data_IF_388653774174
#
_entry.id   IF_388653774174
#
_cell.length_a   1.000
_cell.length_b   1.000
_cell.length_c   1.000
_cell.angle_alpha   90.00
_cell.angle_beta   90.00
_cell.angle_gamma   90.00
#
_symmetry.space_group_name_H-M   'P 1'
#
loop_
_entity.id
_entity.type
_entity.pdbx_description
1 polymer ?
#
# COMPACT_ATOMS: atom_id res chain seq x y z
N UNK A 1 3.77 -11.02 17.95
CA UNK A 1 3.31 -12.09 16.58
C UNK A 1 4.79 -12.69 15.63
N UNK A 2 4.94 -13.52 15.36
CA UNK A 2 6.00 -13.89 14.68
C UNK A 2 6.21 -13.12 13.20
N UNK A 3 5.21 -12.65 12.48
CA UNK A 3 5.19 -11.51 11.31
C UNK A 3 6.43 -10.42 11.71
N UNK A 4 6.40 -9.99 13.44
CA UNK A 4 6.67 -8.42 13.45
C UNK A 4 8.11 -8.95 13.86
N UNK A 5 8.92 -10.43 13.97
CA UNK A 5 10.45 -10.05 14.07
C UNK A 5 10.87 -10.39 12.84
N UNK A 6 10.23 -11.41 11.42
CA UNK A 6 10.49 -11.10 10.39
C UNK A 6 11.24 -9.42 9.76
N UNK A 7 9.80 -8.92 9.90
CA UNK A 7 9.62 -7.44 9.79
C UNK A 7 10.97 -6.46 9.92
N UNK A 8 11.93 -6.70 11.58
CA UNK A 8 12.88 -6.17 12.18
C UNK A 8 13.91 -6.83 11.27
N UNK A 9 14.18 -8.18 10.95
CA UNK A 9 15.10 -8.48 10.39
C UNK A 9 15.21 -8.03 8.76
N UNK A 10 14.29 -7.61 8.33
CA UNK A 10 14.45 -6.86 6.89
C UNK A 10 14.50 -5.84 7.03
N UNK A 11 15.36 -5.67 5.82
CA UNK A 11 15.59 -4.22 5.91
C UNK A 11 14.24 -3.05 5.22
N UNK A 12 14.36 -1.67 5.94
CA UNK A 12 12.69 -0.86 6.04
C UNK A 12 13.00 -0.03 4.46
N UNK A 13 13.93 -0.08 3.60
CA UNK A 13 13.92 -0.53 2.48
C UNK A 13 14.09 -1.42 1.56
N UNK A 14 12.85 -2.02 0.92
CA UNK A 14 12.98 -3.75 0.77
C UNK A 14 14.09 -3.74 -0.87
N UNK A 15 14.67 -4.71 -0.47
CA UNK A 15 15.57 -4.93 -2.21
C UNK A 15 15.04 -6.38 -2.85
N UNK A 16 14.21 -6.03 -3.79
CA UNK A 16 13.53 -7.24 -4.81
C UNK A 16 13.64 -7.59 -5.89
N UNK A 17 13.93 -8.96 -5.91
CA UNK A 17 14.05 -9.40 -7.66
C UNK A 17 12.68 -9.73 -8.16
N UNK A 18 12.87 -9.45 -9.76
CA UNK A 18 11.24 -9.71 -10.51
C UNK A 18 12.00 -11.64 -11.25
N UNK A 19 10.64 -12.38 -11.51
CA UNK A 19 9.16 -11.53 -11.17
C UNK A 19 8.68 -11.18 -10.10
N UNK A 20 7.39 -10.72 -9.83
CA UNK A 20 6.57 -10.53 -8.73
C UNK A 20 5.20 -8.98 -8.90
N UNK A 21 4.46 -9.48 -8.26
CA UNK A 21 3.11 -9.03 -8.47
C UNK A 21 2.74 -8.17 -7.34
N UNK A 22 2.56 -6.69 -8.00
CA UNK A 22 2.09 -5.99 -7.07
C UNK A 22 1.17 -5.43 -6.76
N UNK A 23 0.57 -5.23 -5.52
CA UNK A 23 -0.80 -5.24 -5.23
C UNK A 23 -1.46 -3.71 -4.53
N UNK A 24 -2.36 -2.84 -4.59
CA UNK A 24 -2.36 -1.57 -3.92
C UNK A 24 -3.34 -1.99 -2.68
N UNK A 25 -4.15 -1.13 -2.28
CA UNK A 25 -5.54 -1.01 -1.62
C UNK A 25 -6.24 -2.67 -1.48
N UNK A 26 -6.03 -2.93 -0.22
CA UNK A 26 -7.29 -3.90 0.02
C UNK A 26 -8.20 -3.68 0.81
N UNK A 27 -8.13 -2.95 1.77
CA UNK A 27 -9.06 -1.97 3.12
C UNK A 27 -10.02 -3.19 3.20
N UNK A 28 -9.67 -4.70 4.18
CA UNK A 28 -10.75 -5.35 4.44
C UNK A 28 -11.47 -6.00 3.54
N UNK A 29 -11.60 -5.99 2.00
CA UNK A 29 -12.19 -6.88 0.89
C UNK A 29 -11.84 -7.94 1.04
N UNK A 30 -11.77 -8.78 2.17
CA UNK A 30 -11.10 -10.33 2.22
C UNK A 30 -11.21 -11.18 0.77
N UNK A 31 -12.46 -11.05 0.45
CA UNK A 31 -13.47 -11.77 -1.19
C UNK A 31 -12.72 -11.62 -2.28
N UNK A 32 -12.28 -10.34 -2.03
CA UNK A 32 -11.54 -9.46 -3.49
C UNK A 32 -10.00 -9.78 -3.28
N UNK A 33 -9.15 -9.72 -2.19
CA UNK A 33 -7.73 -10.54 -1.82
C UNK A 33 -8.07 -11.96 -2.85
N UNK A 34 -9.02 -12.83 -2.16
CA UNK A 34 -8.87 -14.33 -2.22
C UNK A 34 -8.96 -14.34 -4.37
N UNK A 35 -9.64 -13.55 -4.83
CA UNK A 35 -9.71 -13.24 -6.23
C UNK A 35 -9.12 -13.04 -7.38
N UNK A 36 -7.84 -11.97 -5.92
CA UNK A 36 -6.64 -11.81 -6.93
C UNK A 36 -5.38 -12.87 -6.82
N UNK A 37 -5.40 -13.87 -5.93
CA UNK A 37 -4.69 -15.20 -5.91
C UNK A 37 -5.12 -16.05 -6.75
N UNK A 38 -6.58 -16.20 -6.93
CA UNK A 38 -7.10 -17.07 -7.78
C UNK A 38 -6.77 -16.55 -9.44
N UNK A 39 -6.88 -15.58 -9.63
CA UNK A 39 -6.33 -14.79 -10.95
C UNK A 39 -4.93 -14.57 -11.39
N UNK A 40 -4.08 -14.37 -10.37
CA UNK A 40 -2.44 -14.59 -10.29
C UNK A 40 -1.82 -15.49 -9.52
N UNK A 41 -1.83 -16.22 -9.02
CA UNK A 41 -1.69 -17.79 -8.31
C UNK A 41 -1.54 -17.39 -6.67
N UNK A 42 -1.44 -18.34 -6.32
CA UNK A 42 -1.36 -19.05 -4.86
C UNK A 42 -0.19 -18.80 -4.40
N UNK A 43 0.07 -17.75 -3.30
CA UNK A 43 1.48 -17.61 -2.23
C UNK A 43 2.21 -19.36 -2.32
N UNK A 44 3.43 -20.12 -3.20
CA UNK A 44 4.44 -20.02 -3.20
C UNK A 44 4.50 -19.68 -4.58
N UNK A 45 3.32 -19.85 -5.54
CA UNK A 45 3.81 -19.88 -6.94
C UNK A 45 3.89 -18.65 -7.42
N UNK A 46 3.59 -17.49 -7.23
CA UNK A 46 3.66 -16.51 -7.61
C UNK A 46 4.30 -15.28 -6.04
N UNK A 47 5.17 -14.52 -6.14
CA UNK A 47 5.92 -13.51 -5.48
C UNK A 47 5.19 -12.48 -5.61
N UNK A 48 5.19 -11.96 -4.19
CA UNK A 48 3.95 -10.79 -4.10
C UNK A 48 4.36 -9.66 -2.97
N UNK A 49 4.32 -8.34 -3.63
CA UNK A 49 4.27 -7.58 -2.76
C UNK A 49 3.09 -6.52 -2.89
N UNK A 50 2.78 -6.20 -1.11
CA UNK A 50 1.38 -5.03 -1.08
C UNK A 50 2.11 -3.41 -1.12
N UNK A 51 1.33 -2.89 -1.39
CA UNK A 51 1.42 -1.39 -1.06
C UNK A 51 1.14 -0.66 0.31
N UNK A 52 0.18 -1.06 0.78
CA UNK A 52 -0.70 -0.93 2.29
C UNK A 52 -1.54 -1.27 2.07
N UNK A 53 -2.33 -0.35 3.46
CA UNK A 53 -3.90 -0.54 2.87
C UNK A 53 -4.36 -1.30 3.36
N UNK A 54 -4.24 -2.60 3.98
CA UNK A 54 -4.95 -3.56 4.48
C UNK A 54 -6.36 -3.35 5.36
N UNK A 55 -6.14 -2.82 6.21
CA UNK A 55 -7.51 -2.20 7.06
C UNK A 55 -8.31 -1.63 6.85
N UNK A 56 -9.55 -1.02 7.71
CA UNK A 56 -10.50 -0.19 7.51
C UNK A 56 -11.73 -0.58 6.41
N UNK A 57 -12.51 0.49 6.39
CA UNK A 57 -13.61 0.74 5.53
C UNK A 57 -13.93 -0.51 5.39
N UNK A 58 -13.64 -1.72 4.68
CA UNK A 58 -14.20 -3.27 4.72
C UNK A 58 -14.70 -3.84 5.88
N UNK A 59 -15.48 -4.97 5.41
CA UNK A 59 -16.09 -5.61 6.78
C UNK A 59 -15.19 -6.89 7.22
N UNK A 60 -13.92 -6.79 6.35
CA UNK A 60 -13.30 -8.35 7.18
C UNK A 60 -11.80 -7.90 6.68
N UNK A 61 -11.59 -7.00 7.85
CA UNK A 61 -10.30 -6.20 7.72
C UNK A 61 -9.29 -7.66 8.53
N UNK A 62 -9.78 -8.31 9.98
CA UNK A 62 -9.40 -8.91 10.74
C UNK A 62 -9.07 -10.07 9.79
N UNK A 63 -9.53 -10.71 8.71
CA UNK A 63 -9.36 -11.85 7.50
C UNK A 63 -8.36 -11.75 6.59
N UNK A 64 -8.15 -10.27 6.20
CA UNK A 64 -7.27 -9.86 5.25
C UNK A 64 -5.94 -9.49 5.74
N UNK A 65 -5.96 -8.77 7.24
CA UNK A 65 -4.43 -9.16 7.60
C UNK A 65 -4.18 -9.89 8.26
N UNK A 66 -4.82 -11.20 8.63
CA UNK A 66 -4.53 -12.43 9.22
C UNK A 66 -3.76 -13.31 7.79
N UNK A 67 -4.65 -13.52 7.04
CA UNK A 67 -3.97 -14.21 5.69
C UNK A 67 -2.77 -13.37 5.34
N UNK A 68 -2.62 -12.20 5.11
CA UNK A 68 -1.52 -11.24 4.61
C UNK A 68 -0.40 -11.79 5.71
N UNK A 69 -0.78 -11.77 7.24
CA UNK A 69 0.61 -12.08 7.87
C UNK A 69 1.35 -13.29 8.00
N UNK A 70 0.17 -14.47 7.29
CA UNK A 70 0.88 -15.70 7.48
C UNK A 70 1.39 -15.98 6.36
N UNK A 71 0.74 -15.47 5.20
CA UNK A 71 1.59 -15.11 3.88
C UNK A 71 3.37 -14.82 4.32
N UNK A 72 3.29 -14.06 5.46
CA UNK A 72 4.84 -13.32 5.18
C UNK A 72 5.74 -14.38 6.15
N UNK A 73 5.02 -14.65 7.39
CA UNK A 73 5.18 -15.86 7.92
C UNK A 73 6.02 -16.87 7.50
N UNK A 74 4.80 -17.81 6.40
CA UNK A 74 5.31 -18.83 5.74
C UNK A 74 5.91 -18.70 4.56
N UNK A 75 6.10 -17.59 3.76
CA UNK A 75 6.84 -17.25 2.39
C UNK A 75 7.86 -15.86 3.32
N UNK A 76 8.41 -15.71 3.51
CA UNK A 76 9.09 -14.31 4.13
C UNK A 76 10.22 -13.93 3.15
N UNK A 77 10.45 -14.42 2.25
CA UNK A 77 11.17 -14.19 0.54
C UNK A 77 10.55 -14.33 -0.60
N UNK A 78 9.09 -14.58 -0.40
CA UNK A 78 8.18 -14.44 -1.57
C UNK A 78 7.48 -13.55 -1.46
N UNK A 79 6.99 -13.28 -0.25
CA UNK A 79 5.61 -12.54 0.18
C UNK A 79 6.15 -11.41 0.80
N UNK A 80 5.52 -10.21 0.37
CA UNK A 80 6.38 -8.32 1.42
C UNK A 80 5.13 -7.85 1.30
N UNK A 81 5.11 -6.81 2.37
CA UNK A 81 4.27 -5.78 2.72
C UNK A 81 4.72 -4.61 3.08
N UNK A 82 4.20 -3.49 2.46
CA UNK A 82 5.32 -2.16 2.50
C UNK A 82 4.04 -1.54 3.67
N UNK A 83 4.32 -0.57 4.08
CA UNK A 83 3.01 0.06 5.20
C UNK A 83 2.10 1.20 4.12
N UNK A 84 0.79 1.03 4.78
CA UNK A 84 -0.18 2.23 4.27
C UNK A 84 -0.14 3.09 5.52
N UNK A 85 -0.66 4.40 4.99
CA UNK A 85 -1.05 5.61 6.17
C UNK A 85 -2.14 4.72 6.53
N UNK A 86 -3.30 3.53 6.75
CA UNK A 86 -3.93 2.75 7.70
C UNK A 86 -3.44 2.02 8.50
N UNK A 87 -2.01 1.65 8.59
CA UNK A 87 -1.33 1.09 9.53
C UNK A 87 -0.44 1.93 10.29
N UNK A 88 -1.39 2.88 10.71
CA UNK A 88 -1.26 3.60 11.84
C UNK A 88 -2.22 3.51 13.02
N UNK A 89 -2.05 3.77 14.52
CA UNK A 89 -2.96 3.94 15.27
C UNK A 89 -4.22 4.83 15.20
N UNK A 90 -4.06 5.97 14.68
CA UNK A 90 -4.41 7.10 14.56
C UNK A 90 -5.18 6.86 13.58
N UNK A 91 -5.11 6.66 12.28
CA UNK A 91 -6.09 6.15 11.43
C UNK A 91 -7.46 5.36 11.93
N UNK A 92 -6.16 4.01 12.11
CA UNK A 92 -7.14 2.60 12.06
C UNK A 92 -7.82 2.59 13.86
N UNK A 93 -8.16 3.42 14.46
CA UNK A 93 -9.13 3.88 15.18
C UNK A 93 -9.93 4.39 15.06
N UNK A 94 -10.77 5.08 13.90
CA UNK A 94 -11.07 5.74 13.57
C UNK A 94 -12.22 4.96 12.40
N UNK A 95 -11.18 4.88 11.37
CA UNK A 95 -11.81 4.14 10.31
C UNK A 95 -11.92 2.50 10.40
N UNK A 96 -12.37 1.91 11.13
CA UNK A 96 -13.02 0.68 11.50
C UNK A 96 -11.93 -0.42 12.08
N UNK A 97 -10.94 -0.56 11.80
CA UNK A 97 -10.35 -1.61 12.22
C UNK A 97 -10.40 -1.54 13.65
N UNK A 98 -9.77 -0.74 14.57
CA UNK A 98 -10.13 -0.71 16.34
C UNK A 98 -12.11 -1.27 16.27
N UNK A 99 -12.65 -0.83 16.07
CA UNK A 99 -13.94 -1.38 16.42
C UNK A 99 -14.03 -2.90 15.58
N UNK A 100 -13.71 -3.36 14.79
CA UNK A 100 -13.60 -4.79 14.36
C UNK A 100 -12.86 -5.71 15.16
N UNK A 101 -11.91 -5.38 15.79
CA UNK A 101 -11.06 -6.08 16.68
C UNK A 101 -11.73 -6.57 18.38
N UNK A 102 -12.60 -5.25 19.15
CA UNK A 102 -12.70 -4.69 19.73
C UNK A 102 -14.29 -5.38 19.88
N UNK A 103 -15.09 -5.28 18.97
CA UNK A 103 -16.40 -6.52 18.75
C UNK A 103 -15.95 -7.80 18.74
N UNK A 104 -14.93 -7.91 18.02
CA UNK A 104 -15.12 -9.41 17.69
C UNK A 104 -13.79 -10.25 18.90
N UNK A 105 -12.99 -9.37 18.93
CA UNK A 105 -12.13 -10.11 20.11
C UNK A 105 -11.97 -8.88 21.25
N UNK A 106 -11.09 -8.17 21.30
CA UNK A 106 -10.56 -6.64 22.29
C UNK A 106 -9.74 -5.99 22.12
N UNK A 107 -9.60 -5.21 22.30
CA UNK A 107 -8.65 -4.17 22.13
C UNK A 107 -7.43 -4.06 22.53
N UNK A 108 -6.92 -5.50 23.31
CA UNK A 108 -5.54 -5.67 23.33
C UNK A 108 -5.28 -6.29 21.83
N UNK A 109 -5.60 -7.19 21.42
CA UNK A 109 -5.59 -7.61 20.29
C UNK A 109 -5.17 -6.15 19.09
N UNK A 110 -6.25 -5.33 19.37
CA UNK A 110 -5.89 -4.43 18.33
C UNK A 110 -4.41 -3.50 18.56
N UNK A 111 -3.99 -3.34 19.74
CA UNK A 111 -3.03 -3.25 20.60
C UNK A 111 -1.40 -3.86 19.77
N UNK A 112 -1.79 -5.13 19.59
CA UNK A 112 -1.26 -6.49 19.20
C UNK A 112 -0.61 -5.85 17.85
N UNK A 113 -1.83 -5.65 17.15
CA UNK A 113 -1.16 -5.38 15.34
C UNK A 113 -0.78 -3.77 15.53
N UNK A 114 -1.19 -2.64 15.91
CA UNK A 114 -0.24 -1.58 16.08
C UNK A 114 1.25 -1.72 16.12
N UNK A 115 1.02 -2.77 16.97
CA UNK A 115 2.75 -2.69 17.62
C UNK A 115 3.20 -3.66 16.40
N UNK A 116 2.57 -4.25 15.29
CA UNK A 116 2.68 -5.20 14.44
C UNK A 116 3.12 -4.18 13.27
N UNK A 117 2.08 -3.48 13.00
CA UNK A 117 1.86 -2.17 12.05
C UNK A 117 3.56 -1.22 11.86
N UNK A 118 3.70 -0.87 13.30
CA UNK A 118 5.12 -0.16 13.62
C UNK A 118 6.21 -0.65 13.17
N UNK A 119 6.75 -1.84 13.34
CA UNK A 119 7.78 -2.22 12.03
C UNK A 119 7.41 -2.87 10.49
N UNK A 120 6.58 -2.20 10.19
CA UNK A 120 6.43 -2.72 8.76
C UNK A 120 7.43 -1.81 7.84
N UNK A 121 7.81 -2.36 6.52
CA UNK A 121 8.49 -1.61 6.55
C UNK A 121 8.41 -0.52 5.09
N UNK A 122 8.69 0.64 4.36
CA UNK A 122 7.99 1.82 3.88
C UNK A 122 8.01 1.70 2.93
N UNK A 123 8.89 1.26 2.03
CA UNK A 123 9.14 1.24 0.62
C UNK A 123 9.85 0.08 -0.02
N UNK A 124 9.53 -0.59 -1.46
CA UNK A 124 10.63 -1.18 -1.87
C UNK A 124 11.32 -0.43 -2.97
N UNK A 125 12.48 -1.46 -3.51
CA UNK A 125 13.31 -1.44 -4.81
C UNK A 125 13.58 -2.77 -5.55
N UNK A 126 12.81 -2.37 -7.04
CA UNK A 126 12.36 -3.85 -7.71
C UNK A 126 13.48 -3.96 -8.65
N UNK A 127 14.30 -4.96 -8.97
CA UNK A 127 15.54 -4.91 -9.90
C UNK A 127 16.26 -3.24 -9.45
N UNK A 128 17.10 -2.98 -8.49
CA UNK A 128 17.07 -1.73 -7.96
C UNK A 128 16.51 -0.42 -9.08
N UNK A 129 15.86 -0.61 -9.71
CA UNK A 129 15.35 0.45 -10.51
C UNK A 129 13.62 0.71 -10.75
N UNK A 130 12.56 0.11 -9.77
CA UNK A 130 11.20 0.24 -9.79
C UNK A 130 11.20 0.40 -8.37
N UNK A 131 10.54 1.67 -8.17
CA UNK A 131 10.81 2.25 -6.75
C UNK A 131 9.03 2.08 -6.03
N UNK A 132 8.70 1.14 -5.11
CA UNK A 132 7.40 1.06 -4.87
C UNK A 132 7.15 1.63 -3.22
N UNK A 133 5.93 2.58 -3.51
CA UNK A 133 5.72 3.37 -1.84
C UNK A 133 4.02 2.89 -1.66
N UNK A 134 4.13 3.25 -0.84
CA UNK A 134 1.93 3.55 -0.23
C UNK A 134 1.53 5.00 -1.34
N UNK A 135 2.60 6.10 -0.39
CA UNK A 135 2.04 7.47 -0.80
C UNK A 135 2.72 7.70 -1.93
N UNK A 136 3.68 8.92 -2.21
CA UNK A 136 4.76 8.99 -2.91
C UNK A 136 5.72 9.90 -2.73
N UNK A 137 6.34 10.89 -3.43
CA UNK A 137 7.43 12.10 -2.85
C UNK A 137 7.40 12.59 -1.54
N UNK A 138 8.37 12.58 -1.12
CA UNK A 138 8.66 13.85 -0.22
C UNK A 138 9.76 15.07 -0.66
N UNK A 139 9.22 16.05 -0.04
CA UNK A 139 10.49 17.06 -0.69
C UNK A 139 11.63 16.72 0.17
N UNK A 140 11.72 15.75 1.75
CA UNK A 140 12.88 15.54 2.32
C UNK A 140 13.34 14.49 1.96
N UNK A 141 13.36 14.03 0.98
CA UNK A 141 13.60 12.83 0.47
C UNK A 141 15.02 13.29 -0.66
N UNK A 142 16.29 12.65 0.27
CA UNK A 142 17.07 13.32 -1.03
C UNK A 142 17.84 12.12 -1.50
N UNK A 143 18.17 11.25 -1.01
CA UNK A 143 18.35 9.72 -1.06
C UNK A 143 17.80 8.33 -0.61
N UNK A 144 17.77 7.31 -1.00
CA UNK A 144 17.53 5.87 -0.45
C UNK A 144 17.82 5.69 0.85
N UNK A 145 19.16 6.09 1.12
CA UNK A 145 19.55 5.89 2.24
C UNK A 145 19.13 6.22 3.75
N UNK A 146 18.26 7.36 3.18
CA UNK A 146 17.33 7.90 4.40
C UNK A 146 16.24 6.88 4.54
N UNK A 147 15.79 6.30 4.00
CA UNK A 147 14.59 5.20 3.98
C UNK A 147 15.38 3.98 5.00
N UNK A 148 16.56 3.53 4.44
CA UNK A 148 17.04 2.53 4.85
C UNK A 148 17.21 2.85 6.34
N UNK A 149 17.41 4.13 6.85
CA UNK A 149 17.92 4.31 8.17
C UNK A 149 17.09 4.55 8.90
N UNK A 150 16.02 4.35 8.73
CA UNK A 150 14.73 4.87 9.55
C UNK A 150 14.33 3.65 10.47
N UNK A 151 14.77 3.90 11.99
CA UNK A 151 14.08 3.19 12.82
C UNK A 151 12.81 2.39 12.77
N UNK A 152 13.28 1.33 13.55
CA UNK A 152 12.00 0.52 13.81
C UNK A 152 11.69 -0.50 15.61
N UNK A 153 11.25 0.01 16.01
CA UNK A 153 9.56 0.50 15.77
C UNK A 153 9.00 1.89 15.99
N UNK A 154 8.25 2.03 14.90
CA UNK A 154 7.69 3.84 14.92
C UNK A 154 6.46 3.64 14.29
N UNK A 155 5.46 4.99 14.77
CA UNK A 155 4.56 5.43 14.61
C UNK A 155 4.96 6.43 13.40
N UNK A 156 3.58 7.07 12.77
CA UNK A 156 3.69 7.70 11.35
C UNK A 156 3.59 9.14 12.08
N UNK A 157 4.27 9.63 11.85
CA UNK A 157 4.23 11.49 12.14
C UNK A 157 3.85 12.19 11.65
N UNK A 158 3.20 13.17 12.22
CA UNK A 158 2.06 13.85 11.17
C UNK A 158 2.99 14.86 10.57
N UNK A 159 4.21 14.71 10.09
CA UNK A 159 4.68 15.72 8.96
C UNK A 159 6.24 14.81 8.99
N UNK A 160 6.76 15.25 7.72
CA UNK A 160 8.61 14.55 7.13
C UNK A 160 8.44 13.39 6.26
N UNK A 161 9.96 13.04 6.52
CA UNK A 161 9.82 11.92 5.53
C UNK A 161 8.65 10.74 5.09
N UNK A 162 8.77 10.33 6.42
CA UNK A 162 8.08 8.74 6.73
C UNK A 162 6.11 8.96 6.13
N UNK A 163 5.40 10.42 7.00
CA UNK A 163 4.50 10.90 6.86
C UNK A 163 4.11 11.22 5.23
N UNK A 164 5.13 12.11 4.31
CA UNK A 164 5.08 11.99 3.55
C UNK A 164 5.21 10.76 2.49
N UNK A 165 5.65 9.51 2.19
CA UNK A 165 5.78 8.26 1.91
C UNK A 165 5.02 7.43 2.25
N UNK A 166 4.13 7.86 2.94
CA UNK A 166 2.57 7.37 3.18
C UNK A 166 1.49 8.15 2.82
N UNK A 167 1.45 9.51 2.37
CA UNK A 167 -0.08 10.42 2.35
C UNK A 167 0.20 11.10 1.37
N UNK A 168 1.36 11.89 0.64
CA UNK A 168 1.57 12.78 -0.68
C UNK A 168 0.90 11.81 -1.86
N UNK A 169 0.24 13.05 -2.81
CA UNK A 169 -0.32 12.24 -3.87
C UNK A 169 -0.07 13.38 -4.94
N UNK A 170 -0.02 12.42 -6.42
CA UNK A 170 0.43 12.97 -7.30
C UNK A 170 -0.63 14.35 -7.87
N UNK A 171 -0.37 14.91 -8.61
CA UNK A 171 -1.51 16.07 -9.21
C UNK A 171 -1.01 16.33 -10.57
N UNK A 172 -1.88 16.62 -11.51
CA UNK A 172 -1.49 16.83 -13.07
C UNK A 172 -1.44 18.17 -13.33
N UNK A 173 -2.09 18.85 -11.95
CA UNK A 173 -2.52 20.79 -12.70
C UNK A 173 -1.58 21.63 -11.65
N UNK A 174 -0.40 20.81 -11.39
CA UNK A 174 0.31 21.98 -10.43
C UNK A 174 2.29 21.50 -11.17
N UNK A 175 2.66 22.37 -11.04
CA UNK A 175 4.10 22.17 -10.82
C UNK A 175 4.87 22.09 -9.72
N UNK A 176 6.21 21.26 -9.35
CA UNK A 176 6.56 21.62 -8.23
C UNK A 176 5.81 20.24 -6.93
N UNK A 177 5.81 21.01 -5.62
CA UNK A 177 4.62 20.72 -4.82
C UNK A 177 3.43 21.51 -4.26
N UNK A 178 2.75 21.13 -3.56
CA UNK A 178 1.52 21.92 -3.91
C UNK A 178 0.57 21.35 -2.63
N UNK A 179 -0.41 22.05 -1.82
CA UNK A 179 -0.66 21.74 -0.78
C UNK A 179 -1.52 20.76 -0.76
N UNK A 180 -1.88 19.67 -0.18
CA UNK A 180 -2.92 18.04 -0.53
C UNK A 180 -4.16 18.21 0.34
N UNK A 181 -5.24 18.26 -0.04
CA UNK A 181 -6.71 18.36 0.05
C UNK A 181 -7.08 17.38 1.23
N UNK A 182 -6.17 16.11 1.48
CA UNK A 182 -6.35 15.34 2.34
C UNK A 182 -5.72 16.47 3.56
N UNK A 183 -5.39 17.38 3.80
CA UNK A 183 -5.01 18.25 4.89
C UNK A 183 -3.91 17.62 5.50
N UNK A 184 -2.91 16.88 5.12
CA UNK A 184 -1.46 16.21 5.18
C UNK A 184 -0.84 15.81 3.81
N UNK A 185 0.39 16.15 4.35
CA UNK A 185 1.46 16.23 3.16
C UNK A 185 1.54 16.84 1.87
N UNK A 186 1.70 16.46 1.28
CA UNK A 186 2.08 17.28 -0.02
C UNK A 186 1.10 16.71 -1.85
N UNK A 187 0.90 17.57 -2.20
CA UNK A 187 0.47 17.29 -3.66
C UNK A 187 2.38 17.32 -4.82
N UNK A 188 2.49 16.86 -5.46
CA UNK A 188 3.53 16.56 -6.92
C UNK A 188 3.45 16.34 -7.92
N UNK A 189 4.03 17.62 -8.61
CA UNK A 189 3.69 17.74 -10.04
C UNK A 189 4.62 16.57 -10.75
N UNK A 190 4.21 16.47 -12.16
CA UNK A 190 5.00 15.78 -13.00
C UNK A 190 6.63 15.82 -13.44
N UNK A 191 6.61 17.05 -13.14
CA UNK A 191 8.04 17.77 -13.04
C UNK A 191 9.13 17.05 -12.06
N UNK A 192 8.49 16.89 -10.36
CA UNK A 192 9.34 16.31 -9.66
C UNK A 192 9.24 14.79 -9.37
N UNK A 193 8.00 14.04 -10.51
CA UNK A 193 8.63 12.53 -10.82
C UNK A 193 9.50 12.54 -11.35
N UNK A 194 9.85 13.52 -12.22
CA UNK A 194 10.90 13.46 -13.26
C UNK A 194 12.26 13.20 -12.69
N UNK A 195 12.28 14.53 -11.81
CA UNK A 195 13.54 15.17 -11.19
C UNK A 195 13.78 13.73 -10.19
N UNK A 196 13.12 13.37 -9.60
CA UNK A 196 13.05 12.23 -8.54
C UNK A 196 13.68 11.16 -9.35
N UNK A 197 13.02 10.53 -10.40
CA UNK A 197 13.44 9.29 -11.02
C UNK A 197 14.67 9.30 -11.27
N UNK A 198 15.21 10.61 -11.68
CA UNK A 198 16.80 10.64 -12.31
C UNK A 198 17.76 10.76 -11.29
N UNK A 199 17.84 11.21 -10.07
CA UNK A 199 18.05 11.90 -8.75
C UNK A 199 18.50 10.19 -8.37
N UNK A 200 17.39 9.48 -8.13
CA UNK A 200 17.35 7.86 -7.63
C UNK A 200 17.51 6.97 -8.63
N UNK A 201 18.20 7.25 -9.64
CA UNK A 201 18.58 6.13 -10.75
C UNK A 201 17.48 5.53 -11.06
N UNK A 202 15.85 5.76 -10.75
CA UNK A 202 14.80 5.11 -11.20
C UNK A 202 14.37 4.91 -12.50
N UNK A 203 13.53 3.79 -12.58
CA UNK A 203 13.15 4.10 -14.28
C UNK A 203 11.30 4.35 -14.38
N UNK A 204 11.05 3.97 -13.16
CA UNK A 204 9.54 3.97 -13.02
C UNK A 204 9.34 3.97 -11.57
N UNK A 205 8.20 4.96 -11.06
CA UNK A 205 7.58 4.80 -9.69
C UNK A 205 6.03 3.89 -9.23
N UNK A 206 6.02 3.34 -8.42
CA UNK A 206 4.33 2.26 -8.45
C UNK A 206 3.73 2.45 -6.54
N UNK A 207 2.75 2.85 -7.33
CA UNK A 207 2.32 3.71 -5.88
C UNK A 207 0.97 3.63 -5.73
N UNK A 208 -0.32 3.59 -4.34
CA UNK A 208 -1.20 2.74 -3.92
C UNK A 208 -2.32 4.37 -3.96
N UNK A 209 -2.95 3.81 -2.58
CA UNK A 209 -3.60 5.13 -1.44
C UNK A 209 -5.14 6.14 -2.13
N UNK A 210 -4.42 6.37 -3.86
CA UNK A 210 -5.82 6.76 -4.78
C UNK A 210 -6.92 6.24 -5.18
N UNK A 211 -8.14 5.92 -5.38
CA UNK A 211 -8.41 5.37 -6.02
C UNK A 211 -9.05 5.27 -7.68
N UNK A 212 -8.59 4.64 -8.33
CA UNK A 212 -8.56 5.36 -9.94
C UNK A 212 -9.60 4.00 -10.72
N UNK A 213 -10.27 4.76 -11.72
CA UNK A 213 -11.00 4.05 -12.08
C UNK A 213 -11.16 2.55 -12.71
N UNK A 214 -10.04 2.16 -13.57
CA UNK A 214 -9.39 0.94 -14.02
C UNK A 214 -8.73 0.14 -13.19
N UNK A 215 -8.97 0.72 -11.87
CA UNK A 215 -7.79 0.36 -10.59
C UNK A 215 -6.07 0.30 -11.10
N UNK A 216 -6.04 1.00 -12.21
CA UNK A 216 -4.67 1.60 -12.64
C UNK A 216 -4.74 2.78 -12.87
N UNK A 217 -3.51 3.46 -12.75
CA UNK A 217 -3.56 5.01 -13.43
C UNK A 217 -2.13 5.12 -13.24
N UNK A 218 -1.49 5.32 -15.46
CA UNK A 218 -0.21 6.07 -15.46
C UNK A 218 -0.39 7.79 -15.26
N UNK A 219 0.88 8.29 -14.70
CA UNK A 219 1.26 9.63 -14.66
C UNK A 219 2.80 9.59 -14.91
N UNK A 220 2.53 11.76 -15.28
CA UNK A 220 3.59 11.10 -16.33
C UNK A 220 4.30 10.89 -17.17
N UNK A 221 3.93 10.08 -18.34
CA UNK A 221 4.74 9.50 -19.89
C UNK A 221 4.99 8.23 -19.26
N UNK A 222 3.71 7.90 -18.37
CA UNK A 222 3.84 6.05 -17.51
C UNK A 222 5.77 6.39 -16.63
N UNK A 223 6.13 7.05 -16.26
CA UNK A 223 6.75 7.53 -15.02
C UNK A 223 6.58 7.24 -13.69
N UNK A 224 5.49 7.17 -13.54
CA UNK A 224 4.68 6.77 -11.91
C UNK A 224 3.31 6.15 -12.35
N UNK A 225 3.16 5.24 -11.58
CA UNK A 225 1.59 4.07 -12.14
C UNK A 225 1.34 4.32 -10.26
N UNK A 226 -0.26 4.43 -10.31
CA UNK A 226 -0.96 4.43 -9.39
C UNK A 226 -1.92 3.08 -9.33
N UNK A 227 -1.59 2.20 -8.37
CA UNK A 227 -2.24 0.76 -8.40
C UNK A 227 -3.76 1.22 -7.21
N UNK A 228 -4.57 0.45 -7.33
CA UNK A 228 -6.12 0.24 -6.33
C UNK A 228 -6.26 -1.16 -6.29
N UNK A 229 -6.42 -1.67 -5.26
CA UNK A 229 -6.56 -3.33 -5.58
C UNK A 229 -7.94 -3.66 -4.71
N UNK A 230 -8.87 -3.00 -4.57
CA UNK A 230 -10.22 -3.03 -3.95
C UNK A 230 -11.24 -2.56 -5.20
N UNK A 231 -11.94 -3.39 -5.74
CA UNK A 231 -13.30 -3.04 -6.49
C UNK A 231 -14.34 -2.68 -6.16
N UNK A 232 -14.88 -1.71 -6.58
CA UNK A 232 -16.27 -1.47 -5.99
C UNK A 232 -16.07 -1.03 -4.67
N UNK A 233 -14.93 0.07 -4.37
CA UNK A 233 -14.71 0.53 -3.23
C UNK A 233 -15.47 1.13 -2.36
N UNK A 234 -15.75 0.81 -0.69
CA UNK A 234 -16.43 1.31 0.16
C UNK A 234 -18.19 0.98 -0.79
N UNK A 235 -18.37 0.09 -1.60
CA UNK A 235 -19.71 0.31 -2.61
C UNK A 235 -20.15 1.68 -2.67
N UNK A 236 -19.83 3.21 -3.00
CA UNK A 236 -19.67 3.92 -3.27
C UNK A 236 -19.45 4.20 -4.75
N UNK A 237 -17.72 3.92 -4.77
CA UNK A 237 -17.22 3.60 -6.12
C UNK A 237 -17.70 2.68 -6.97
N UNK A 238 -17.46 2.45 -8.72
CA UNK A 238 -17.37 1.78 -9.21
C UNK A 238 -16.64 1.35 -9.93
N UNK A 239 -14.88 1.65 -9.32
CA UNK A 239 -14.01 0.96 -9.67
C UNK A 239 -13.91 -0.64 -9.95
N UNK A 240 -12.88 -0.80 -11.00
CA UNK A 240 -12.00 -1.58 -11.16
C UNK A 240 -10.94 -1.99 -10.29
N UNK A 241 -10.52 -3.09 -10.12
CA UNK A 241 -8.89 -2.88 -9.51
C UNK A 241 -8.43 -3.78 -9.87
N UNK A 242 -6.61 -3.61 -9.89
CA UNK A 242 -5.82 -4.04 -11.07
C UNK A 242 -4.52 -4.49 -10.00
N UNK A 243 -3.89 -5.08 -10.62
CA UNK A 243 -2.70 -6.26 -10.27
C UNK A 243 -1.50 -5.64 -11.09
N UNK A 244 -0.47 -5.11 -10.95
CA UNK A 244 0.72 -4.88 -11.57
C UNK A 244 1.41 -5.97 -11.45
N UNK A 245 1.65 -6.79 -12.64
CA UNK A 245 2.33 -8.05 -12.70
C UNK A 245 3.61 -7.60 -13.38
N UNK A 246 5.00 -7.91 -12.66
CA UNK A 246 6.61 -7.58 -13.46
C UNK A 246 7.11 -8.55 -13.55
N UNK A 247 7.44 -9.24 -15.17
CA UNK A 247 7.85 -10.47 -15.27
C UNK A 247 9.47 -10.21 -14.98
N UNK A 248 10.25 -11.25 -15.57
CA UNK A 248 11.95 -11.62 -15.44
C UNK A 248 12.34 -10.43 -16.56
N UNK A 249 11.54 -10.95 -16.89
CA UNK A 249 12.45 -9.01 -18.32
C UNK A 249 12.51 -7.52 -17.72
N UNK A 250 11.20 -7.38 -16.51
CA UNK A 250 10.75 -6.14 -16.41
C UNK A 250 9.51 -5.85 -17.45
N UNK A 251 9.10 -6.45 -17.94
CA UNK A 251 7.67 -6.64 -18.58
C UNK A 251 6.93 -5.94 -17.34
N UNK A 252 6.13 -4.69 -18.00
CA UNK A 252 4.99 -4.63 -16.71
C UNK A 252 3.59 -4.78 -17.63
N UNK A 253 2.92 -5.18 -17.22
CA UNK A 253 1.51 -5.70 -17.36
C UNK A 253 0.26 -5.56 -16.28
N UNK A 254 -0.69 -5.61 -16.45
CA UNK A 254 -1.89 -5.34 -15.75
C UNK A 254 -2.65 -6.99 -15.68
N UNK A 255 -3.20 -6.96 -14.68
CA UNK A 255 -4.09 -7.99 -14.62
C UNK A 255 -5.66 -6.77 -13.73
N UNK A 256 -6.79 -7.13 -14.70
CA UNK A 256 -7.96 -5.93 -13.56
C UNK A 256 -8.45 -7.36 -13.23
N UNK A 257 -9.27 -6.91 -12.35
CA UNK A 257 -10.35 -7.35 -11.64
C UNK A 257 -11.79 -6.50 -11.63
N UNK A 258 -12.66 -6.61 -12.74
CA UNK A 258 -14.15 -5.90 -12.45
C UNK A 258 -14.95 -5.63 -10.75
N UNK A 259 -15.71 -4.53 -10.96
CA UNK A 259 -16.37 -4.57 -9.35
C UNK A 259 -17.54 -6.42 -9.31
N UNK A 260 -17.30 -6.77 -8.53
CA UNK A 260 -18.81 -8.08 -8.46
C UNK A 260 -19.98 -7.55 -8.89
N UNK A 261 -20.85 -7.45 -9.45
CA UNK A 261 -22.86 -7.01 -9.76
C UNK A 261 -23.17 -7.50 -8.80
N UNK A 262 -23.73 -6.82 -7.79
CA UNK A 262 -24.53 -7.35 -6.71
C UNK A 262 -23.97 -7.85 -5.21
N UNK A 263 -23.14 -7.20 -4.83
CA UNK A 263 -22.52 -7.28 -3.15
C UNK A 263 -22.32 -6.08 -2.78
N UNK A 264 -23.61 -5.72 -2.21
CA UNK A 264 -23.70 -4.33 -0.99
C UNK A 264 -23.04 -4.43 -0.17
N UNK A 265 -22.06 -3.79 0.18
CA UNK A 265 -21.29 -3.45 1.25
C UNK A 265 -21.98 -3.08 2.27
N UNK A 266 -22.42 -3.94 3.36
CA UNK A 266 -22.85 -3.17 4.34
C UNK A 266 -22.06 -2.18 5.20
N UNK A 267 -21.97 -1.04 4.55
CA UNK A 267 -20.95 0.25 5.38
C UNK A 267 -22.08 0.57 6.87
N UNK A 268 -21.18 0.05 7.92
CA UNK A 268 -22.53 0.70 9.14
C UNK A 268 -22.14 2.03 9.14
N UNK A 269 -23.21 2.37 9.02
CA UNK A 269 -23.77 4.25 8.65
C UNK A 269 -22.95 5.43 9.84
N UNK A 270 -22.54 4.69 10.54
CA UNK A 270 -21.99 5.75 11.99
C UNK A 270 -20.63 6.53 11.88
N UNK A 271 -19.92 5.61 10.30
CA UNK A 271 -18.76 6.24 9.93
C UNK A 271 -18.55 7.62 9.12
N UNK A 272 -19.99 8.01 9.28
CA UNK A 272 -20.71 9.58 8.41
C UNK A 272 -20.01 10.69 9.22
N UNK A 273 -19.26 11.02 10.04
CA UNK A 273 -18.14 11.38 10.75
C UNK A 273 -17.01 12.02 10.46
#
# INVERSE_FOLDING_TARGET
MASRAIFLEQPMLLELGAPVNVIGDIHGQYEDLLRHFDNCGYPPKANYIFLGDYVDRGCHSLETICLVLAYKVKYPQNFFLLRGNHECASINRIYGFYDECKRRYNIKLWKTFTECFNCLPIAALIEGTILCMHGGLSPDLIDLNQIREIERPLDVPDHGLVCDLLWSDPDEDIAGWGENDRGVSFTFGGDVVREYLKKLDCSLMVRAHQVVEDGYQFFEKRKLVTLFSAPNYCGEFDNAAAVLIIDADLTCSFKILPPTKGKTYFVDQKSKK
#
